data_IF_775090588707
#
_entry.id   IF_775090588707
#
_cell.length_a   1.000
_cell.length_b   1.000
_cell.length_c   1.000
_cell.angle_alpha   90.00
_cell.angle_beta   90.00
_cell.angle_gamma   90.00
#
_symmetry.space_group_name_H-M   'P 1'
#
loop_
_entity.id
_entity.type
_entity.pdbx_description
1 polymer ?
#
# COMPACT_ATOMS: atom_id res chain seq x y z
N UNK A 1 -6.50 -19.79 9.67
CA UNK A 1 -5.41 -18.77 10.03
C UNK A 1 -6.24 -17.76 9.00
N UNK A 2 -6.35 -16.79 9.63
CA UNK A 2 -6.91 -15.23 9.22
C UNK A 2 -5.82 -15.06 8.46
N UNK A 3 -6.30 -14.14 7.01
CA UNK A 3 -5.41 -13.60 6.26
C UNK A 3 -4.74 -12.60 6.74
N UNK A 4 -3.50 -12.20 6.27
CA UNK A 4 -2.32 -11.51 6.68
C UNK A 4 -2.21 -10.65 5.84
N UNK A 5 -2.55 -9.11 6.33
CA UNK A 5 -2.13 -8.24 5.32
C UNK A 5 -0.74 -6.98 5.66
N UNK A 6 -0.58 -6.94 4.66
CA UNK A 6 1.14 -6.39 4.61
C UNK A 6 1.14 -5.23 4.08
N UNK A 7 1.63 -4.20 4.67
CA UNK A 7 2.24 -3.21 3.65
C UNK A 7 3.63 -2.68 3.80
N UNK A 8 4.30 -2.85 2.99
CA UNK A 8 5.19 -2.27 1.59
C UNK A 8 5.80 -1.10 1.80
N UNK A 9 7.12 -0.78 1.90
CA UNK A 9 7.34 0.45 1.79
C UNK A 9 8.79 0.62 1.71
N UNK A 10 9.16 1.14 0.36
CA UNK A 10 10.57 1.05 -0.31
C UNK A 10 11.43 2.41 0.13
N UNK A 11 12.32 1.92 0.26
CA UNK A 11 13.79 3.04 0.94
C UNK A 11 14.55 2.60 -0.56
N UNK A 12 15.60 4.04 -0.50
CA UNK A 12 16.52 4.11 -1.49
C UNK A 12 17.90 4.47 -0.57
N UNK A 13 17.78 3.97 0.26
CA UNK A 13 18.58 4.29 1.83
C UNK A 13 19.20 3.06 2.17
N UNK A 14 20.32 2.85 2.70
CA UNK A 14 21.10 2.03 3.59
C UNK A 14 19.83 1.67 5.31
N UNK A 15 19.64 0.17 5.54
CA UNK A 15 18.80 -0.24 6.23
C UNK A 15 19.19 0.06 7.74
N UNK A 16 20.04 0.67 8.36
CA UNK A 16 20.09 0.76 9.41
C UNK A 16 19.66 2.29 9.63
N UNK A 17 19.81 3.24 8.52
CA UNK A 17 19.62 4.49 8.90
C UNK A 17 17.57 4.55 8.69
N UNK A 18 17.29 3.59 7.80
CA UNK A 18 15.89 3.66 8.08
C UNK A 18 15.29 2.59 9.62
N UNK A 19 15.96 1.78 9.90
CA UNK A 19 15.63 1.17 11.37
C UNK A 19 15.71 2.23 12.31
N UNK A 20 16.83 3.15 11.93
CA UNK A 20 16.79 4.27 13.42
C UNK A 20 15.70 5.38 13.22
N UNK A 21 15.58 5.49 11.70
CA UNK A 21 14.32 6.75 11.62
C UNK A 21 12.92 5.98 11.99
N UNK A 22 12.64 4.54 11.82
CA UNK A 22 11.79 3.82 11.84
C UNK A 22 11.55 3.91 13.55
N UNK A 23 12.82 3.32 14.39
CA UNK A 23 12.64 3.36 15.83
C UNK A 23 12.26 5.20 16.01
N UNK A 24 12.34 6.23 16.02
CA UNK A 24 12.05 7.15 15.99
C UNK A 24 10.39 7.48 15.98
N UNK A 25 9.97 7.19 14.72
CA UNK A 25 8.74 7.46 14.21
C UNK A 25 7.09 6.02 14.77
N UNK A 26 8.11 4.90 14.79
CA UNK A 26 7.10 4.24 15.25
C UNK A 26 7.26 3.22 16.92
N UNK A 27 8.67 3.37 17.30
CA UNK A 27 8.63 2.29 18.50
C UNK A 27 9.00 1.24 18.20
N UNK A 28 10.57 0.91 17.90
CA UNK A 28 10.29 -0.47 17.52
C UNK A 28 10.92 -1.35 18.63
N UNK A 29 10.20 -2.95 18.86
CA UNK A 29 10.80 -3.48 19.83
C UNK A 29 11.31 -4.34 19.12
N UNK A 30 12.40 -4.81 18.91
CA UNK A 30 13.30 -6.09 18.52
C UNK A 30 12.51 -7.60 18.73
N UNK A 31 12.30 -8.40 17.85
CA UNK A 31 11.96 -9.88 18.66
C UNK A 31 13.39 -10.62 18.29
N UNK A 32 12.93 -11.23 20.25
CA UNK A 32 14.36 -11.46 20.67
C UNK A 32 14.03 -13.33 20.56
N UNK A 33 13.15 -13.60 20.41
CA UNK A 33 12.43 -15.19 20.80
C UNK A 33 13.33 -16.59 19.25
N UNK A 34 13.32 -15.64 18.44
CA UNK A 34 13.85 -16.31 16.93
C UNK A 34 14.69 -15.83 16.26
N UNK A 35 16.34 -15.90 16.02
CA UNK A 35 17.15 -15.65 15.06
C UNK A 35 16.39 -14.94 13.69
N UNK A 36 16.99 -13.67 13.48
CA UNK A 36 16.79 -13.51 11.78
C UNK A 36 16.61 -14.63 10.82
N UNK A 37 17.70 -15.32 10.90
CA UNK A 37 18.19 -16.35 9.64
C UNK A 37 17.42 -17.80 9.34
N UNK A 38 17.14 -18.29 10.83
CA UNK A 38 16.56 -19.79 10.43
C UNK A 38 15.45 -19.58 9.75
N UNK A 39 14.63 -18.78 9.56
CA UNK A 39 13.26 -19.15 8.93
C UNK A 39 13.46 -18.50 7.35
N UNK A 40 13.99 -18.36 7.08
CA UNK A 40 14.69 -17.95 5.45
C UNK A 40 15.92 -18.76 4.82
N UNK A 41 16.88 -19.44 5.92
CA UNK A 41 17.88 -20.07 5.39
C UNK A 41 17.27 -21.42 4.23
N UNK A 42 15.82 -21.39 3.91
CA UNK A 42 14.75 -22.42 3.70
C UNK A 42 13.81 -21.54 1.99
N UNK A 43 14.27 -20.44 1.95
CA UNK A 43 13.23 -19.50 0.92
C UNK A 43 14.42 -19.37 0.07
N UNK A 44 13.74 -18.96 -1.22
CA UNK A 44 14.54 -18.39 -2.33
C UNK A 44 14.62 -16.88 -2.06
N UNK A 45 14.87 -16.06 -1.64
CA UNK A 45 14.83 -14.84 -0.98
C UNK A 45 14.55 -13.63 -1.83
N UNK A 46 15.18 -14.26 -3.17
CA UNK A 46 15.51 -13.14 -4.63
C UNK A 46 16.88 -12.44 -4.08
N UNK A 47 17.60 -13.18 -3.21
CA UNK A 47 18.77 -11.76 -2.83
C UNK A 47 18.76 -10.98 -1.26
N UNK A 48 17.31 -10.81 -1.27
CA UNK A 48 17.04 -10.11 -0.27
C UNK A 48 17.65 -10.91 0.67
N UNK A 49 18.03 -10.14 1.73
CA UNK A 49 18.29 -10.43 3.16
C UNK A 49 17.70 -10.01 4.74
N UNK A 50 17.16 -10.70 5.03
CA UNK A 50 16.43 -9.78 6.17
C UNK A 50 17.59 -9.49 7.39
N UNK A 51 17.53 -8.03 7.51
CA UNK A 51 18.13 -7.50 8.47
C UNK A 51 17.70 -6.53 10.23
N UNK A 52 16.47 -6.80 9.83
CA UNK A 52 15.77 -6.41 11.27
C UNK A 52 14.34 -7.10 11.24
N UNK A 53 14.11 -7.56 12.55
CA UNK A 53 12.41 -8.23 12.48
C UNK A 53 11.76 -7.99 13.95
N UNK A 54 10.58 -7.22 14.33
CA UNK A 54 10.47 -6.87 15.64
C UNK A 54 8.98 -6.65 15.59
N UNK A 55 8.32 -5.61 16.02
CA UNK A 55 7.09 -5.12 16.05
C UNK A 55 6.98 -3.50 16.62
N UNK A 56 5.84 -3.13 16.06
CA UNK A 56 5.75 -1.33 16.31
C UNK A 56 5.23 -1.25 17.86
N UNK A 57 5.61 -0.23 19.03
CA UNK A 57 4.61 -0.08 19.58
C UNK A 57 3.88 1.11 20.01
N UNK A 58 4.61 2.33 19.25
CA UNK A 58 3.60 3.74 19.58
C UNK A 58 2.54 3.71 18.37
N UNK A 59 2.60 2.69 17.47
CA UNK A 59 1.49 3.05 16.75
C UNK A 59 0.70 2.00 16.33
N UNK A 60 -0.81 1.94 16.55
CA UNK A 60 -1.70 1.53 16.67
C UNK A 60 -3.16 2.23 16.11
N UNK A 61 -3.23 1.81 14.60
CA UNK A 61 -4.07 2.61 13.88
C UNK A 61 -5.82 2.54 14.41
N UNK A 62 -6.44 3.26 14.20
CA UNK A 62 -7.47 3.37 14.87
C UNK A 62 -8.73 2.80 13.45
N UNK A 63 -9.46 2.25 14.42
CA UNK A 63 -11.05 1.27 13.46
C UNK A 63 -11.79 1.83 13.28
N UNK A 64 -12.76 2.31 12.50
CA UNK A 64 -14.08 2.65 12.38
C UNK A 64 -15.58 1.97 13.28
N UNK A 65 -14.74 0.94 13.68
CA UNK A 65 -15.97 0.60 15.08
C UNK A 65 -14.99 0.59 15.85
N UNK A 66 -16.07 1.22 17.10
CA UNK A 66 -15.83 1.44 18.56
C UNK A 66 -15.58 0.50 19.56
N UNK A 67 -16.43 -0.77 19.21
CA UNK A 67 -16.45 -1.76 20.07
C UNK A 67 -15.21 -2.70 19.98
N UNK A 68 -13.99 -2.10 19.13
CA UNK A 68 -12.98 -2.56 18.59
C UNK A 68 -11.49 -1.48 19.38
N UNK A 69 -11.40 -1.44 20.71
CA UNK A 69 -10.78 -1.20 21.80
C UNK A 69 -9.17 -0.83 21.34
N UNK A 70 -8.87 -1.86 20.94
CA UNK A 70 -7.68 -1.98 20.55
C UNK A 70 -6.46 -1.74 18.81
N UNK A 71 -7.30 -1.21 18.11
CA UNK A 71 -6.94 -0.87 16.93
C UNK A 71 -6.33 -1.93 16.61
N UNK A 72 -4.91 -1.49 15.16
CA UNK A 72 -4.33 -2.64 14.73
C UNK A 72 -2.83 -2.41 14.71
N UNK A 73 -2.34 -2.67 15.30
CA UNK A 73 -0.90 -3.01 15.33
C UNK A 73 0.05 -4.08 14.19
N UNK A 74 1.38 -3.81 14.03
CA UNK A 74 2.31 -4.78 12.79
C UNK A 74 3.23 -5.34 13.60
N UNK A 75 3.01 -6.84 13.09
CA UNK A 75 5.08 -6.97 13.17
C UNK A 75 5.93 -6.31 12.15
N UNK A 76 6.94 -5.97 12.21
CA UNK A 76 7.78 -5.07 10.96
C UNK A 76 9.40 -6.56 10.66
N UNK A 77 9.43 -6.47 9.34
CA UNK A 77 10.48 -7.04 9.15
C UNK A 77 11.28 -6.37 8.05
N UNK A 78 12.51 -6.27 8.09
CA UNK A 78 13.34 -5.07 7.19
C UNK A 78 14.35 -6.28 6.73
N UNK A 79 14.08 -5.93 5.26
CA UNK A 79 14.83 -7.03 4.07
C UNK A 79 16.02 -5.61 3.60
N UNK A 80 17.11 -5.97 3.17
CA UNK A 80 17.94 -5.37 2.55
C UNK A 80 18.66 -6.10 1.26
N UNK A 81 18.46 -4.95 0.00
CA UNK A 81 19.55 -5.65 -0.76
C UNK A 81 20.60 -4.81 -2.08
N UNK A 82 21.48 -4.99 -1.58
CA UNK A 82 22.29 -3.53 -2.82
C UNK A 82 21.94 -2.54 -2.15
N UNK A 83 21.27 -0.73 -2.97
CA UNK A 83 21.18 -0.05 -1.71
C UNK A 83 19.43 0.50 -1.83
N UNK A 84 19.06 -0.71 -1.50
CA UNK A 84 17.32 -0.51 -1.44
C UNK A 84 16.96 -1.51 -0.37
N UNK A 85 16.36 -0.67 0.72
CA UNK A 85 15.39 -1.44 1.93
C UNK A 85 14.12 -1.48 1.73
N UNK A 86 13.50 -2.57 2.30
CA UNK A 86 12.54 -3.00 1.99
C UNK A 86 11.98 -3.65 3.33
N UNK A 87 11.04 -2.19 3.93
CA UNK A 87 9.99 -2.64 5.29
C UNK A 87 9.19 -3.15 5.22
N UNK A 88 8.35 -4.44 5.37
CA UNK A 88 6.96 -4.97 5.41
C UNK A 88 6.73 -4.83 6.91
N UNK A 89 5.47 -4.30 6.68
CA UNK A 89 4.36 -4.17 8.10
C UNK A 89 3.04 -5.04 8.22
N UNK A 90 3.65 -6.11 8.43
CA UNK A 90 2.31 -7.19 8.70
C UNK A 90 1.45 -7.19 9.77
N UNK A 91 -0.25 -7.47 9.73
CA UNK A 91 -1.26 -7.71 10.63
C UNK A 91 -2.03 -8.85 10.27
N UNK A 92 -2.51 -9.99 10.86
CA UNK A 92 -3.46 -10.89 10.18
C UNK A 92 -4.25 -10.86 11.41
N UNK A 93 -5.19 -9.80 11.37
CA UNK A 93 -6.37 -9.43 11.82
C UNK A 93 -7.44 -8.63 10.51
N UNK A 94 -8.79 -9.17 10.90
CA UNK A 94 -9.68 -8.85 10.11
C UNK A 94 -9.93 -6.97 9.77
N UNK A 95 -9.40 -7.24 11.89
CA UNK A 95 -9.82 -5.45 11.82
C UNK A 95 -9.01 -4.70 10.78
N UNK A 96 -7.74 -4.93 10.42
CA UNK A 96 -7.21 -3.93 9.36
C UNK A 96 -7.99 -3.33 8.10
N UNK A 97 -9.34 -4.19 7.51
CA UNK A 97 -9.92 -3.36 6.58
C UNK A 97 -11.22 -2.58 7.04
N UNK A 98 -10.91 -2.57 8.31
CA UNK A 98 -11.68 -1.36 9.13
C UNK A 98 -10.97 -0.09 9.62
N UNK A 99 -9.79 0.07 9.15
CA UNK A 99 -9.08 0.99 9.24
C UNK A 99 -9.44 2.15 8.83
N UNK A 100 -9.76 3.30 9.18
CA UNK A 100 -9.67 4.35 8.59
C UNK A 100 -8.98 5.02 6.89
N UNK A 101 -9.51 4.97 6.20
CA UNK A 101 -8.82 5.86 5.29
C UNK A 101 -7.95 7.08 5.46
N UNK A 102 -8.63 7.90 6.54
CA UNK A 102 -7.52 8.77 7.28
C UNK A 102 -6.15 8.46 8.59
N UNK A 103 -6.82 7.44 8.82
CA UNK A 103 -5.56 6.66 9.61
C UNK A 103 -4.49 6.27 8.93
N UNK A 104 -5.62 5.24 7.54
CA UNK A 104 -3.97 4.88 6.86
C UNK A 104 -3.25 6.07 6.10
N UNK A 105 -3.66 6.65 5.75
CA UNK A 105 -3.25 8.19 5.29
C UNK A 105 -1.87 8.57 6.28
N UNK A 106 -2.44 8.75 7.81
CA UNK A 106 -1.43 9.38 8.80
C UNK A 106 0.03 8.42 9.16
N UNK A 107 -0.38 6.89 8.84
CA UNK A 107 0.40 5.90 8.77
C UNK A 107 1.49 6.07 7.52
N UNK A 108 1.10 6.32 6.23
CA UNK A 108 1.72 6.42 5.11
C UNK A 108 2.66 7.84 5.19
N UNK A 109 2.12 8.74 5.88
CA UNK A 109 2.81 10.05 6.10
C UNK A 109 4.01 10.09 7.18
N UNK A 110 4.01 9.22 8.10
CA UNK A 110 5.52 9.08 8.86
C UNK A 110 6.47 7.99 8.19
N UNK A 111 5.58 7.23 7.17
CA UNK A 111 6.38 6.56 6.45
C UNK A 111 7.65 7.00 5.05
N UNK A 112 6.65 7.99 5.00
CA UNK A 112 6.99 9.04 3.81
C UNK A 112 7.64 10.14 4.61
N UNK A 113 7.62 10.53 5.47
CA UNK A 113 8.73 11.52 6.53
C UNK A 113 9.82 10.66 6.82
N UNK A 114 9.78 9.39 7.01
CA UNK A 114 10.84 8.44 7.19
C UNK A 114 12.06 8.42 5.71
N UNK A 115 10.92 8.51 4.75
CA UNK A 115 12.05 8.62 3.66
C UNK A 115 11.23 7.71 2.44
N UNK A 116 10.65 7.05 3.11
CA UNK A 116 9.66 5.62 1.90
C UNK A 116 9.52 6.30 0.29
N UNK A 117 9.90 5.78 -0.66
CA UNK A 117 9.74 6.43 -1.64
C UNK A 117 8.72 5.83 -2.15
N UNK A 118 8.15 4.56 -2.19
CA UNK A 118 7.04 3.81 -2.91
C UNK A 118 6.82 3.18 -1.80
N UNK A 119 5.25 3.32 -1.37
CA UNK A 119 4.33 2.22 -0.57
C UNK A 119 3.21 1.85 -1.07
N UNK A 120 3.37 0.09 -0.99
CA UNK A 120 1.98 -0.42 -1.78
C UNK A 120 1.74 -1.61 -0.50
N UNK A 121 0.84 -2.12 -0.51
CA UNK A 121 0.10 -3.27 0.10
C UNK A 121 -0.01 -4.90 -0.46
N UNK A 122 -0.63 -5.55 -0.04
CA UNK A 122 -0.92 -6.91 -0.44
C UNK A 122 -1.35 -7.85 1.07
N UNK A 123 -2.48 -8.93 0.42
CA UNK A 123 -2.66 -9.99 1.27
C UNK A 123 -1.53 -11.22 0.76
N UNK A 124 -1.36 -11.45 1.74
CA UNK A 124 -0.29 -12.80 2.10
C UNK A 124 -0.72 -13.81 1.70
N UNK A 125 -0.49 -14.50 0.53
CA UNK A 125 -1.23 -16.34 0.09
C UNK A 125 -2.55 -15.76 -0.89
N UNK A 126 -2.92 -14.45 -1.31
CA UNK A 126 -3.60 -14.24 -2.44
C UNK A 126 -3.69 -14.75 -3.73
N UNK A 127 -4.42 -15.74 -3.77
CA UNK A 127 -4.82 -15.96 -5.27
C UNK A 127 -3.43 -15.22 -6.34
N UNK A 128 -3.97 -14.19 -6.37
CA UNK A 128 -3.51 -13.10 -7.58
C UNK A 128 -2.27 -13.67 -7.20
N UNK A 129 -1.16 -14.01 -6.66
CA UNK A 129 0.14 -13.58 -6.71
C UNK A 129 0.65 -14.84 -7.91
N UNK A 130 -0.24 -16.07 -7.60
CA UNK A 130 -0.34 -16.78 -8.95
C UNK A 130 -0.06 -16.69 -10.29
N UNK A 131 -1.63 -15.56 -10.13
CA UNK A 131 -2.00 -14.82 -11.75
C UNK A 131 -0.57 -14.24 -12.35
N UNK A 132 -0.25 -13.74 -11.54
CA UNK A 132 0.73 -12.22 -11.48
C UNK A 132 2.35 -12.63 -11.85
N UNK A 133 2.44 -13.91 -10.81
CA UNK A 133 3.90 -13.82 -10.41
C UNK A 133 4.36 -15.55 -11.27
N UNK A 134 3.29 -16.43 -11.19
CA UNK A 134 3.61 -17.67 -11.23
C UNK A 134 3.65 -19.17 -9.73
N UNK A 135 4.00 -18.39 -8.75
CA UNK A 135 4.32 -18.67 -7.50
C UNK A 135 4.31 -17.87 -6.54
N UNK A 136 3.83 -18.59 -5.55
CA UNK A 136 2.84 -17.82 -4.32
C UNK A 136 4.25 -17.55 -3.42
N UNK A 137 5.11 -16.58 -3.83
CA UNK A 137 6.26 -16.04 -3.14
C UNK A 137 6.12 -14.10 -2.90
N UNK A 138 5.85 -13.70 -1.90
CA UNK A 138 6.65 -12.39 -1.77
C UNK A 138 7.54 -11.61 -2.17
N UNK A 139 9.11 -12.34 -2.23
CA UNK A 139 9.91 -11.82 -3.01
C UNK A 139 9.86 -11.56 -4.77
N UNK A 140 8.99 -11.94 -4.90
CA UNK A 140 8.87 -11.87 -6.50
C UNK A 140 7.99 -9.57 -6.21
N UNK A 141 7.61 -9.90 -5.58
CA UNK A 141 7.01 -8.49 -5.52
C UNK A 141 8.27 -7.65 -5.30
N UNK A 142 8.74 -7.70 -4.26
CA UNK A 142 10.12 -7.13 -3.50
C UNK A 142 10.95 -6.76 -4.72
N UNK A 143 11.74 -7.97 -5.74
CA UNK A 143 12.29 -7.76 -6.78
C UNK A 143 11.52 -6.95 -8.07
N UNK A 144 10.21 -7.18 -7.92
CA UNK A 144 9.66 -5.90 -8.95
C UNK A 144 9.94 -5.20 -8.41
N UNK A 145 9.63 -4.54 -7.21
CA UNK A 145 9.73 -3.04 -6.51
C UNK A 145 11.37 -2.47 -7.21
N UNK A 146 12.24 -3.39 -6.53
CA UNK A 146 13.40 -2.96 -6.58
C UNK A 146 13.72 -2.58 -8.59
N UNK A 147 13.01 -3.32 -9.38
CA UNK A 147 13.47 -3.54 -10.95
C UNK A 147 12.78 -2.06 -11.32
N UNK A 148 11.77 -1.44 -10.69
CA UNK A 148 10.70 0.21 -11.17
C UNK A 148 11.80 0.91 -10.23
N UNK A 149 12.24 0.53 -9.29
CA UNK A 149 12.94 1.99 -8.47
C UNK A 149 14.19 2.45 -9.70
N UNK A 150 14.62 1.14 -10.51
CA UNK A 150 16.01 1.00 -10.98
C UNK A 150 16.07 1.99 -12.68
N UNK A 151 14.41 1.10 -13.11
CA UNK A 151 13.46 2.40 -14.42
C UNK A 151 13.32 3.76 -13.98
N UNK A 152 13.04 4.47 -12.42
CA UNK A 152 12.95 5.41 -12.34
C UNK A 152 11.71 6.21 -12.64
N UNK A 153 10.77 5.02 -13.21
CA UNK A 153 9.24 5.29 -13.64
C UNK A 153 8.32 4.65 -13.31
N UNK A 154 7.51 4.39 -12.43
CA UNK A 154 6.04 3.97 -12.32
C UNK A 154 4.97 3.56 -12.94
N UNK A 155 5.19 2.81 -13.71
CA UNK A 155 4.35 2.71 -15.18
C UNK A 155 3.08 1.33 -14.84
N UNK A 156 3.25 0.81 -13.83
CA UNK A 156 2.33 -0.15 -13.29
C UNK A 156 1.65 0.28 -11.91
N UNK A 157 0.25 0.55 -11.58
CA UNK A 157 0.04 0.37 -10.35
C UNK A 157 -0.09 -1.28 -9.58
N UNK A 158 0.39 -1.18 -8.73
CA UNK A 158 1.02 -2.66 -8.16
C UNK A 158 -0.14 -2.99 -7.13
N UNK A 159 -1.02 -2.42 -6.40
CA UNK A 159 -1.69 -2.41 -5.51
C UNK A 159 -3.31 -1.10 -5.67
N UNK A 160 -4.19 -1.51 -5.14
CA UNK A 160 -5.41 -0.53 -5.32
C UNK A 160 -5.21 0.69 -4.89
N UNK A 161 -4.05 0.77 -3.59
CA UNK A 161 -3.88 2.12 -2.81
C UNK A 161 -2.26 1.73 -3.34
N UNK A 162 -1.03 3.19 -3.73
CA UNK A 162 -0.43 3.51 -3.70
C UNK A 162 0.31 4.41 -3.43
N UNK A 163 1.42 5.11 -2.72
CA UNK A 163 1.86 6.10 -2.24
C UNK A 163 3.18 6.06 -3.54
N UNK A 164 3.97 6.82 -4.12
CA UNK A 164 4.86 7.53 -4.65
C UNK A 164 5.48 8.16 -4.76
N UNK A 165 6.98 8.53 -5.14
CA UNK A 165 7.49 9.54 -5.27
C UNK A 165 7.51 10.42 -6.16
N UNK A 166 6.79 11.88 -6.00
CA UNK A 166 6.88 12.68 -7.27
C UNK A 166 7.57 12.39 -8.69
N UNK A 167 8.42 12.29 -8.52
CA UNK A 167 9.95 11.78 -9.49
C UNK A 167 9.79 10.44 -9.88
N UNK A 168 9.45 9.50 -9.26
CA UNK A 168 8.88 8.23 -10.34
C UNK A 168 7.75 8.11 -10.63
N UNK A 169 7.12 9.50 -10.80
CA UNK A 169 5.26 9.56 -11.28
C UNK A 169 5.46 10.92 -12.09
N UNK A 170 6.37 10.85 -13.34
CA UNK A 170 6.00 12.01 -13.47
C UNK A 170 4.23 12.50 -14.23
N UNK A 171 3.17 12.33 -13.52
CA UNK A 171 2.26 12.13 -14.49
C UNK A 171 1.38 13.51 -13.82
N UNK A 172 0.29 13.89 -14.15
CA UNK A 172 -0.35 15.34 -13.66
C UNK A 172 -1.71 14.70 -12.23
N UNK A 173 -2.11 15.43 -11.55
CA UNK A 173 -3.39 14.84 -11.07
C UNK A 173 -4.14 14.89 -11.77
N UNK A 174 -4.87 14.36 -11.31
CA UNK A 174 -6.31 13.44 -12.37
C UNK A 174 -6.77 12.19 -12.05
N UNK A 175 -7.86 11.92 -12.92
CA UNK A 175 -8.15 10.33 -13.13
C UNK A 175 -7.88 10.03 -14.47
N UNK A 176 -7.18 8.85 -14.90
CA UNK A 176 -6.83 7.75 -15.47
C UNK A 176 -7.24 6.58 -15.94
N UNK A 177 -7.15 6.08 -17.05
CA UNK A 177 -7.62 4.20 -17.39
C UNK A 177 -6.63 3.60 -16.53
N UNK A 178 -6.86 2.79 -16.20
CA UNK A 178 -6.41 1.66 -16.00
C UNK A 178 -6.40 0.51 -17.01
N UNK A 179 -5.00 0.40 -17.92
CA UNK A 179 -4.69 -0.57 -19.09
C UNK A 179 -5.32 -1.69 -18.57
N UNK A 180 -6.26 -2.78 -19.33
CA UNK A 180 -7.00 -3.80 -18.98
C UNK A 180 -5.76 -5.25 -18.91
N UNK A 181 -6.25 -5.30 -17.18
CA UNK A 181 -5.97 -6.60 -16.70
C UNK A 181 -6.85 -7.76 -17.69
N UNK A 182 -6.13 -8.42 -18.35
CA UNK A 182 -6.45 -9.38 -20.06
C UNK A 182 -8.00 -9.90 -19.76
N UNK A 183 -8.33 -10.61 -18.43
CA UNK A 183 -9.44 -10.98 -18.34
C UNK A 183 -10.63 -10.50 -17.37
N UNK A 184 -10.59 -8.97 -17.76
CA UNK A 184 -11.67 -8.45 -16.51
C UNK A 184 -12.34 -7.16 -17.96
N UNK A 185 -13.79 -7.99 -17.75
CA UNK A 185 -14.98 -6.68 -18.74
C UNK A 185 -15.12 -5.59 -18.29
N UNK A 186 -14.86 -5.42 -16.48
CA UNK A 186 -15.27 -4.08 -15.99
C UNK A 186 -13.83 -3.17 -15.82
N UNK A 187 -14.11 -1.94 -16.36
CA UNK A 187 -13.52 -1.02 -16.66
C UNK A 187 -12.86 -0.64 -15.01
N UNK A 188 -11.43 -0.21 -14.92
CA UNK A 188 -11.11 0.32 -13.60
C UNK A 188 -10.36 1.53 -14.29
N UNK A 189 -10.26 2.79 -12.94
CA UNK A 189 -9.41 3.77 -12.91
C UNK A 189 -8.79 4.05 -12.16
N UNK A 190 -7.77 4.80 -12.10
CA UNK A 190 -6.67 5.57 -10.88
C UNK A 190 -6.78 6.61 -11.13
N UNK A 191 -7.16 7.11 -9.71
CA UNK A 191 -7.37 8.71 -9.41
C UNK A 191 -5.50 9.16 -8.33
N UNK A 192 -4.70 9.65 -9.38
CA UNK A 192 -3.74 10.55 -8.81
C UNK A 192 -4.09 12.10 -8.50
N UNK A 193 -3.51 11.76 -6.87
CA UNK A 193 -3.67 13.37 -6.35
C UNK A 193 -2.12 13.45 -5.77
N UNK A 194 -1.72 14.79 -5.93
CA UNK A 194 -0.25 15.16 -5.07
C UNK A 194 -0.57 15.05 -3.50
N UNK A 195 0.58 14.63 -2.55
CA UNK A 195 0.27 14.39 -1.15
C UNK A 195 1.91 14.89 -0.65
N UNK A 196 2.25 16.05 -0.32
CA UNK A 196 3.32 16.60 0.30
C UNK A 196 4.94 15.60 -0.50
N UNK A 197 5.42 16.13 -1.79
CA UNK A 197 6.48 15.92 -2.39
C UNK A 197 6.27 14.15 -3.09
N UNK A 198 4.66 13.61 -2.86
CA UNK A 198 4.11 12.06 -3.42
C UNK A 198 3.57 12.31 -3.98
N UNK A 199 2.85 11.47 -4.39
CA UNK A 199 1.63 10.84 -4.71
C UNK A 199 0.54 9.62 -4.39
N UNK A 200 -0.78 10.03 -3.93
CA UNK A 200 -1.35 8.93 -3.54
C UNK A 200 -2.19 8.54 -5.29
N UNK A 201 -1.87 7.46 -5.38
CA UNK A 201 -3.11 6.29 -6.87
C UNK A 201 -3.75 6.04 -5.87
N UNK A 202 -5.30 5.86 -6.11
CA UNK A 202 -6.26 4.88 -5.61
C UNK A 202 -7.25 4.66 -7.10
N UNK A 203 -7.33 3.11 -6.68
CA UNK A 203 -8.14 2.24 -8.03
C UNK A 203 -9.07 2.51 -7.62
N UNK A 204 -10.38 2.80 -8.48
CA UNK A 204 -11.48 2.68 -8.28
C UNK A 204 -12.24 1.93 -9.54
N UNK A 205 -13.73 1.58 -9.49
CA UNK A 205 -14.15 0.73 -10.42
C UNK A 205 -15.03 1.47 -10.87
N UNK A 206 -15.33 1.21 -12.47
CA UNK A 206 -16.19 2.35 -13.03
C UNK A 206 -17.82 1.68 -12.40
N UNK A 207 -17.95 0.84 -12.24
CA UNK A 207 -19.24 0.67 -11.16
C UNK A 207 -19.66 1.65 -10.40
N UNK A 208 -18.60 1.48 -9.48
CA UNK A 208 -18.80 2.28 -8.12
C UNK A 208 -18.65 3.75 -8.50
N UNK A 209 -17.99 4.38 -9.61
CA UNK A 209 -18.50 5.90 -9.88
C UNK A 209 -19.63 6.04 -10.76
N UNK A 210 -20.29 5.16 -11.44
CA UNK A 210 -21.82 5.06 -12.42
C UNK A 210 -23.22 4.74 -11.49
N UNK A 211 -22.94 3.45 -10.93
CA UNK A 211 -23.84 3.28 -10.04
C UNK A 211 -24.09 3.92 -8.65
N UNK A 212 -24.77 4.31 -8.59
CA UNK A 212 -25.91 5.86 -7.66
C UNK A 212 -25.40 4.57 -5.99
N UNK A 213 -26.00 3.40 -5.87
CA UNK A 213 -25.88 3.27 -4.71
C UNK A 213 -24.77 2.24 -4.22
N UNK A 214 -23.83 1.77 -5.15
CA UNK A 214 -22.37 1.66 -5.00
C UNK A 214 -21.49 3.22 -4.96
N UNK A 215 -21.63 4.01 -5.88
CA UNK A 215 -21.75 5.64 -5.61
C UNK A 215 -21.75 6.22 -4.22
N UNK A 216 -22.84 5.64 -3.55
CA UNK A 216 -22.92 6.74 -2.02
C UNK A 216 -22.71 5.81 -1.21
N UNK A 217 -21.92 4.54 -0.72
CA UNK A 217 -21.22 3.43 -0.31
C UNK A 217 -19.45 4.00 -0.09
N UNK A 218 -18.85 4.36 -1.73
CA UNK A 218 -18.10 5.08 -2.10
C UNK A 218 -17.75 6.28 -0.72
N UNK A 219 -18.48 6.99 -0.44
CA UNK A 219 -19.11 8.08 0.22
C UNK A 219 -19.06 7.93 2.28
N UNK A 220 -20.12 7.23 2.28
CA UNK A 220 -20.05 6.76 3.46
C UNK A 220 -19.13 5.83 3.74
N UNK A 221 -18.65 4.75 3.55
CA UNK A 221 -17.28 4.27 4.24
C UNK A 221 -16.34 4.38 4.12
N UNK A 222 -15.59 4.91 5.26
CA UNK A 222 -14.21 5.71 5.38
C UNK A 222 -13.42 4.25 5.66
N UNK A 223 -13.15 3.17 4.82
CA UNK A 223 -12.80 2.36 5.13
C UNK A 223 -12.20 1.89 3.79
N UNK A 224 -12.20 2.53 2.87
CA UNK A 224 -11.97 1.92 1.31
C UNK A 224 -10.51 1.96 0.94
N UNK A 225 -9.30 2.95 1.64
CA UNK A 225 -8.45 2.92 1.17
C UNK A 225 -7.80 1.43 2.27
N UNK A 226 -7.79 0.59 3.28
CA UNK A 226 -7.28 0.26 3.84
C UNK A 226 -7.86 -1.23 2.88
N UNK A 227 -8.41 -1.68 2.67
CA UNK A 227 -9.65 -2.91 1.64
C UNK A 227 -8.45 -2.73 0.41
N UNK A 228 -8.38 -1.37 -0.22
CA UNK A 228 -7.98 -1.20 -1.42
C UNK A 228 -6.67 -1.50 -1.67
N UNK A 229 -5.82 -1.19 -0.65
CA UNK A 229 -4.15 -1.17 -0.39
C UNK A 229 -3.66 -2.64 -0.42
N UNK A 230 -4.86 -3.44 0.30
CA UNK A 230 -3.97 -5.07 -0.18
C UNK A 230 -4.68 -5.65 -1.06
N UNK A 231 -5.53 -5.11 -2.15
CA UNK A 231 -5.59 -5.24 -3.54
C UNK A 231 -4.58 -5.49 -3.93
N UNK A 232 -4.09 -6.54 -4.73
CA UNK A 232 -3.09 -6.33 -5.83
C UNK A 232 -3.52 -5.98 -7.12
N UNK A 233 -3.27 -5.43 -7.88
CA UNK A 233 -3.77 -4.65 -9.19
C UNK A 233 -2.93 -5.30 -10.50
N UNK A 234 -1.32 -4.81 -10.44
CA UNK A 234 -0.68 -4.98 -11.74
C UNK A 234 -1.00 -4.83 -12.70
N UNK A 235 -1.93 -3.30 -13.05
CA UNK A 235 -2.63 -2.65 -13.91
C UNK A 235 -1.56 -1.33 -14.50
N UNK A 236 -1.71 -1.43 -16.10
CA UNK A 236 -0.75 -0.25 -16.71
C UNK A 236 -1.45 1.07 -16.51
N UNK A 237 -0.76 1.88 -15.58
CA UNK A 237 -1.33 3.25 -16.34
C UNK A 237 -1.86 3.49 -17.31
N UNK A 238 -3.29 4.16 -18.09
CA UNK A 238 -3.23 4.23 -19.23
C UNK A 238 -3.56 5.84 -19.48
N UNK A 239 -4.55 6.36 -20.30
CA UNK A 239 -4.71 7.61 -20.54
C UNK A 239 -5.51 8.46 -19.29
N UNK A 240 -5.41 10.05 -19.70
CA UNK A 240 -6.34 10.65 -18.74
C UNK A 240 -7.54 11.11 -19.52
N UNK A 241 -8.61 10.34 -18.31
CA UNK A 241 -9.79 10.48 -18.43
C UNK A 241 -10.40 12.15 -18.61
N UNK A 242 -11.43 12.48 -19.32
CA UNK A 242 -12.03 13.76 -19.90
C UNK A 242 -12.97 13.68 -19.58
N UNK A 243 -13.75 12.56 -18.87
CA UNK A 243 -15.47 12.46 -18.76
C UNK A 243 -15.89 13.27 -17.70
N UNK A 244 -16.38 14.57 -17.61
CA UNK A 244 -16.29 15.23 -16.57
C UNK A 244 -17.00 14.82 -14.86
N UNK A 245 -18.69 14.04 -15.51
CA UNK A 245 -18.84 13.00 -14.65
C UNK A 245 -18.30 12.19 -14.18
N UNK A 246 -17.20 11.38 -14.58
CA UNK A 246 -16.74 10.22 -13.96
C UNK A 246 -15.41 11.26 -12.76
N UNK A 247 -14.74 12.12 -13.36
CA UNK A 247 -13.99 13.11 -12.76
C UNK A 247 -14.43 13.86 -11.62
N UNK A 248 -15.37 14.68 -11.84
CA UNK A 248 -16.06 14.97 -10.40
C UNK A 248 -16.08 13.43 -9.29
N UNK A 249 -17.15 12.60 -9.68
CA UNK A 249 -17.36 11.53 -8.53
C UNK A 249 -16.09 10.97 -7.83
N UNK A 250 -14.98 10.73 -8.84
CA UNK A 250 -13.84 10.10 -8.56
C UNK A 250 -13.09 11.19 -6.96
N UNK A 251 -13.14 12.96 -7.60
CA UNK A 251 -12.70 13.69 -6.52
C UNK A 251 -13.52 13.96 -5.51
N UNK A 252 -15.09 13.69 -5.82
CA UNK A 252 -15.71 13.90 -4.44
C UNK A 252 -15.40 12.30 -3.43
N UNK A 253 -15.17 11.33 -3.91
CA UNK A 253 -14.80 9.89 -3.14
C UNK A 253 -13.28 10.20 -2.31
N UNK A 254 -12.60 10.69 -3.19
CA UNK A 254 -10.88 10.98 -2.62
C UNK A 254 -11.05 11.69 -1.21
N UNK A 255 -12.15 13.35 -1.55
CA UNK A 255 -12.20 13.99 -0.80
C UNK A 255 -13.15 13.45 0.31
N UNK A 256 -13.94 12.84 0.13
CA UNK A 256 -14.76 11.80 1.23
C UNK A 256 -14.13 10.94 2.32
N UNK A 257 -13.32 10.34 1.60
CA UNK A 257 -12.06 9.53 2.03
C UNK A 257 -11.00 10.32 3.11
N UNK A 258 -10.28 10.97 2.72
CA UNK A 258 -9.45 12.00 3.22
C UNK A 258 -10.42 13.02 4.05
N UNK A 259 -10.87 14.03 4.20
CA UNK A 259 -12.00 14.90 4.58
C UNK A 259 -11.74 14.96 6.06
N UNK A 260 -11.68 15.88 7.15
CA UNK A 260 -12.06 15.63 8.49
C UNK A 260 -13.93 15.74 8.34
N UNK A 261 -14.33 14.68 9.04
CA UNK A 261 -15.71 15.14 9.41
C UNK A 261 -16.08 15.98 10.75
N UNK A 262 -15.60 17.35 10.85
CA UNK A 262 -16.24 17.87 11.93
C UNK A 262 -17.69 17.73 12.51
N UNK A 263 -17.98 16.79 12.86
CA UNK A 263 -18.76 15.92 13.69
C UNK A 263 -18.12 15.56 15.30
#
# INVERSE_FOLDING_TARGET
MGDCYDIVAVFERPWKEIVDELDRQFGLVKDTGHGPDEWYEHYDTKGFKLVFKGRTKDIILKTTKPEWYAGVGFWIEVFSKSEITIVDFGTCTSKFWHVSSKELLRFFEKLTNAGAVLIIGYVYGSERFEDIFGEWDQFLVYEWLEKALKHGKLEILPSGVTIVKDNLLPIEDGLYELAEIPWMEEKEYVLIKSLNGHKILVSIWRSDLTYEDSYRELLEDKTWFSRDITTLIFGRIGKRVKDEFLVKRAEEYFKAQVDEDER
#
